data_IF_418024896118
#
_entry.id   IF_418024896118
#
_cell.length_a   1.000
_cell.length_b   1.000
_cell.length_c   1.000
_cell.angle_alpha   90.00
_cell.angle_beta   90.00
_cell.angle_gamma   90.00
#
_symmetry.space_group_name_H-M   'P 1'
#
loop_
_entity.id
_entity.type
_entity.pdbx_description
1 polymer ?
#
# COMPACT_ATOMS: atom_id res chain seq x y z
N UNK A 1 -4.12 5.14 21.29
CA UNK A 1 -4.59 5.46 20.49
C UNK A 1 -5.27 4.06 19.82
N UNK A 2 -6.58 4.58 18.90
CA UNK A 2 -7.25 3.84 18.39
C UNK A 2 -7.91 3.82 16.87
N UNK A 3 -7.71 3.00 15.66
CA UNK A 3 -8.29 3.40 14.30
C UNK A 3 -9.57 2.56 14.12
N UNK A 4 -10.60 3.91 13.55
CA UNK A 4 -11.63 2.91 13.25
C UNK A 4 -11.48 1.80 11.89
N UNK A 5 -12.18 0.73 12.44
CA UNK A 5 -12.48 -0.36 10.86
C UNK A 5 -12.53 0.76 9.83
N UNK A 6 -12.48 0.10 8.53
CA UNK A 6 -13.35 0.62 7.20
C UNK A 6 -12.44 2.03 7.19
N UNK A 7 -11.32 2.66 7.87
CA UNK A 7 -10.24 3.76 7.81
C UNK A 7 -8.94 3.22 6.94
N UNK A 8 -8.55 4.18 5.89
CA UNK A 8 -7.46 4.29 5.18
C UNK A 8 -6.40 5.52 6.14
N UNK A 9 -5.25 5.20 6.01
CA UNK A 9 -4.11 6.60 7.29
C UNK A 9 -3.53 6.63 5.64
N UNK A 10 -3.18 7.67 5.11
CA UNK A 10 -1.59 8.31 4.77
C UNK A 10 -1.20 8.77 5.60
N UNK A 11 0.30 7.86 5.29
CA UNK A 11 1.19 8.06 6.24
C UNK A 11 2.55 8.59 5.30
N UNK A 12 3.66 9.10 6.10
CA UNK A 12 4.74 9.43 5.37
C UNK A 12 5.35 7.78 5.08
N UNK A 13 5.57 7.72 4.07
CA UNK A 13 6.71 6.60 3.66
C UNK A 13 7.26 5.83 4.80
N UNK A 14 7.11 4.67 5.25
CA UNK A 14 8.00 4.06 6.25
C UNK A 14 9.16 4.05 6.26
N UNK A 15 10.23 3.77 5.24
CA UNK A 15 11.14 4.47 5.18
C UNK A 15 11.83 5.65 5.58
N UNK A 16 11.11 6.70 5.80
CA UNK A 16 10.98 7.97 6.50
C UNK A 16 11.08 7.74 7.94
N UNK A 17 10.61 7.04 8.70
CA UNK A 17 10.30 6.68 10.27
C UNK A 17 11.49 6.16 10.54
N UNK A 18 12.90 5.69 10.04
CA UNK A 18 14.19 5.56 11.07
C UNK A 18 14.41 7.30 10.87
N UNK A 19 13.87 7.76 11.82
CA UNK A 19 14.07 9.06 12.70
C UNK A 19 15.42 8.84 13.92
N UNK A 20 15.54 7.40 13.91
CA UNK A 20 16.77 6.75 14.88
C UNK A 20 18.19 6.84 13.91
N UNK A 21 18.29 6.75 12.73
CA UNK A 21 19.13 6.71 11.78
C UNK A 21 19.86 8.36 10.90
N UNK A 22 19.02 8.85 11.25
CA UNK A 22 19.68 10.64 11.25
C UNK A 22 21.22 10.68 11.10
N UNK A 23 21.77 9.88 11.32
CA UNK A 23 23.24 9.84 11.04
C UNK A 23 23.37 9.52 9.63
N UNK A 24 22.98 8.86 9.27
CA UNK A 24 23.37 8.27 7.28
C UNK A 24 23.41 9.27 6.38
N UNK A 25 23.98 10.02 5.66
CA UNK A 25 23.83 10.84 4.70
C UNK A 25 22.43 10.46 3.39
N UNK A 26 22.17 9.28 3.55
CA UNK A 26 21.07 8.45 2.53
C UNK A 26 19.99 9.23 2.91
N UNK A 27 19.55 9.98 3.41
CA UNK A 27 18.76 11.41 3.43
C UNK A 27 17.75 11.07 2.52
N UNK A 28 16.71 9.98 2.53
CA UNK A 28 15.73 9.91 1.09
C UNK A 28 15.06 11.13 1.28
N UNK A 29 14.92 12.40 0.49
CA UNK A 29 14.69 13.44 0.25
C UNK A 29 12.93 13.36 -0.08
N UNK A 30 12.34 14.23 0.55
CA UNK A 30 11.08 14.30 0.13
C UNK A 30 10.52 14.37 -1.01
N UNK A 31 11.68 14.95 -2.33
CA UNK A 31 11.14 14.79 -3.43
C UNK A 31 11.39 13.20 -4.45
N UNK A 32 12.13 12.41 -3.83
CA UNK A 32 11.55 10.98 -4.17
C UNK A 32 10.33 10.43 -3.35
N UNK A 33 10.26 10.75 -2.35
CA UNK A 33 8.81 10.49 -1.52
C UNK A 33 7.76 11.11 -1.96
N UNK A 34 7.76 12.30 -2.45
CA UNK A 34 6.64 13.03 -3.23
C UNK A 34 5.52 12.01 -4.19
N UNK A 35 6.41 10.90 -4.76
CA UNK A 35 6.00 10.13 -5.41
C UNK A 35 5.02 8.71 -4.95
N UNK A 36 5.01 8.24 -3.77
CA UNK A 36 5.40 7.26 -2.64
C UNK A 36 4.20 7.95 -2.04
N UNK A 37 2.77 7.20 -1.63
CA UNK A 37 2.00 7.23 -0.83
C UNK A 37 2.00 6.15 0.02
N UNK A 38 2.12 6.24 1.11
CA UNK A 38 2.14 4.91 1.99
C UNK A 38 0.65 5.24 2.86
N UNK A 39 -0.24 4.18 2.41
CA UNK A 39 -1.60 4.05 2.91
C UNK A 39 -1.79 2.68 4.28
N UNK A 40 -1.92 2.97 5.12
CA UNK A 40 -2.42 1.69 6.14
C UNK A 40 -3.17 1.68 5.86
N UNK A 41 -4.01 0.45 5.69
CA UNK A 41 -5.60 0.30 5.90
C UNK A 41 -6.13 -0.74 6.57
N UNK A 42 -6.92 -0.60 7.13
CA UNK A 42 -7.99 -1.05 8.44
C UNK A 42 -9.54 -1.74 7.75
N UNK A 43 -9.46 -2.33 6.73
CA UNK A 43 -11.10 -3.22 6.54
C UNK A 43 -11.63 -2.91 7.37
N UNK A 44 -13.20 -3.31 7.09
CA UNK A 44 -14.00 -4.14 8.05
C UNK A 44 -14.25 -5.18 7.83
N UNK A 45 -14.50 -6.25 8.20
CA UNK A 45 -14.88 -7.37 8.18
C UNK A 45 -15.45 -7.97 7.00
N UNK A 46 -16.40 -6.93 6.09
CA UNK A 46 -17.05 -6.91 4.83
C UNK A 46 -16.13 -6.85 3.88
N UNK A 47 -14.43 -6.04 4.30
CA UNK A 47 -13.63 -5.87 3.53
C UNK A 47 -13.82 -4.20 2.93
N UNK A 48 -14.54 -3.49 3.67
CA UNK A 48 -15.12 -2.29 3.49
C UNK A 48 -13.66 -1.02 3.80
N UNK A 49 -13.15 -0.25 2.86
CA UNK A 49 -12.03 1.07 3.72
C UNK A 49 -12.04 2.53 2.64
N UNK A 50 -12.17 3.38 3.16
CA UNK A 50 -11.93 4.41 2.07
C UNK A 50 -11.06 5.42 2.49
N UNK A 51 -10.44 5.86 1.81
CA UNK A 51 -10.14 7.44 2.10
C UNK A 51 -10.16 8.47 1.17
N UNK A 52 -10.83 9.99 1.74
CA UNK A 52 -10.77 10.59 0.55
C UNK A 52 -9.47 11.56 1.26
N UNK A 53 -8.37 11.93 0.30
CA UNK A 53 -7.55 12.79 0.71
C UNK A 53 -7.10 14.19 -0.43
N UNK A 54 -6.43 15.02 0.38
CA UNK A 54 -5.70 16.23 -0.79
C UNK A 54 -4.25 16.05 -0.54
N UNK A 55 -3.73 16.00 -2.08
CA UNK A 55 -2.30 16.67 -2.19
C UNK A 55 -2.21 17.35 -2.75
N UNK A 56 -1.88 18.80 -1.82
CA UNK A 56 -1.81 20.10 -2.59
C UNK A 56 -2.83 20.33 -3.62
N UNK A 57 -3.05 20.65 -4.83
CA UNK A 57 -4.12 20.22 -5.64
C UNK A 57 -4.53 19.67 -5.93
N UNK A 58 -4.47 17.93 -5.89
CA UNK A 58 -4.66 17.11 -6.10
C UNK A 58 -6.05 16.56 -5.61
N UNK A 59 -6.96 16.16 -6.00
CA UNK A 59 -8.12 15.14 -5.15
C UNK A 59 -8.03 13.38 -5.34
N UNK A 60 -8.05 12.91 -4.22
CA UNK A 60 -7.77 10.95 -4.32
C UNK A 60 -8.75 10.64 -3.72
N UNK A 61 -9.27 9.54 -4.48
CA UNK A 61 -10.28 8.91 -3.72
C UNK A 61 -9.89 7.48 -3.67
N UNK A 62 -9.77 6.57 -2.49
CA UNK A 62 -9.46 5.31 -2.80
C UNK A 62 -10.24 4.59 -1.84
N UNK A 63 -11.00 3.40 -2.47
CA UNK A 63 -11.75 2.56 -1.74
C UNK A 63 -11.09 1.10 -2.01
N UNK A 64 -11.31 0.32 -0.84
CA UNK A 64 -11.69 -1.25 -0.45
C UNK A 64 -13.12 -1.72 -1.07
N UNK A 65 -13.06 -2.64 -2.04
CA UNK A 65 -14.72 -2.80 -2.35
C UNK A 65 -14.39 -4.60 -2.56
N UNK A 66 -15.09 -5.25 -1.78
CA UNK A 66 -15.11 -7.05 -2.22
C UNK A 66 -16.39 -7.45 -2.79
N UNK A 67 -15.89 -8.26 -3.71
CA UNK A 67 -16.13 -9.03 -4.36
C UNK A 67 -15.73 -10.70 -4.83
N UNK A 68 -15.98 -10.90 -3.76
CA UNK A 68 -15.01 -12.63 -3.80
C UNK A 68 -13.43 -12.35 -3.40
N UNK A 69 -13.32 -11.31 -3.71
CA UNK A 69 -11.53 -11.12 -3.12
C UNK A 69 -11.62 -9.75 -2.93
N UNK A 70 -10.64 -9.37 -2.03
CA UNK A 70 -10.47 -7.52 -2.27
C UNK A 70 -9.88 -6.73 -3.02
N UNK A 71 -10.50 -5.81 -3.12
CA UNK A 71 -10.06 -5.06 -4.43
C UNK A 71 -10.04 -3.84 -4.09
N UNK A 72 -8.95 -3.10 -4.19
CA UNK A 72 -8.69 -1.69 -3.61
C UNK A 72 -8.24 -0.85 -4.78
N UNK A 73 -9.61 0.06 -5.01
CA UNK A 73 -9.52 1.16 -6.65
C UNK A 73 -9.02 2.03 -5.92
N UNK A 74 -8.20 2.76 -6.89
CA UNK A 74 -7.32 3.90 -6.85
C UNK A 74 -8.05 4.72 -8.14
N UNK A 75 -8.38 6.31 -7.68
CA UNK A 75 -8.90 7.25 -8.00
C UNK A 75 -7.85 8.29 -7.96
N UNK A 76 -6.90 8.37 -8.58
CA UNK A 76 -5.58 9.36 -8.27
C UNK A 76 -5.61 10.13 -9.49
N UNK A 77 -5.46 11.75 -9.01
CA UNK A 77 -5.46 12.60 -9.97
C UNK A 77 -3.56 13.05 -10.73
N UNK A 78 -2.95 12.67 -9.41
CA UNK A 78 -1.71 12.83 -9.20
C UNK A 78 -1.02 12.04 -10.76
N UNK A 79 -0.38 12.59 -10.92
CA UNK A 79 0.73 11.81 -12.31
C UNK A 79 1.77 11.54 -11.71
N UNK A 80 2.35 10.45 -11.99
CA UNK A 80 3.46 9.43 -11.83
C UNK A 80 3.26 9.54 -10.09
N UNK A 81 2.41 9.20 -9.57
CA UNK A 81 1.97 8.06 -8.13
C UNK A 81 2.32 7.05 -8.03
N UNK A 82 3.46 6.32 -7.47
CA UNK A 82 3.20 5.12 -6.34
C UNK A 82 3.06 4.51 -5.58
N UNK A 83 2.65 3.94 -5.19
CA UNK A 83 1.92 3.56 -3.53
C UNK A 83 2.76 2.67 -2.80
N UNK A 84 2.53 2.26 -1.59
CA UNK A 84 2.96 1.42 -0.69
C UNK A 84 1.54 1.19 -0.16
N UNK A 85 0.90 -0.04 -0.02
CA UNK A 85 -0.03 -0.47 0.89
C UNK A 85 0.39 -1.53 1.82
N UNK A 86 0.15 -1.01 3.19
CA UNK A 86 -0.02 -1.76 4.31
C UNK A 86 -1.47 -1.75 5.12
N UNK A 87 -1.93 -3.56 4.35
CA UNK A 87 -3.30 -3.56 4.92
C UNK A 87 -3.04 -4.49 5.96
N UNK A 88 -4.39 -4.24 7.00
CA UNK A 88 -4.68 -4.91 8.24
C UNK A 88 -5.43 -5.73 8.15
N UNK A 89 -5.15 -6.90 8.43
CA UNK A 89 -6.33 -8.25 8.36
C UNK A 89 -5.56 -9.41 9.23
N UNK A 90 -6.20 -10.51 9.29
CA UNK A 90 -6.06 -11.45 9.47
C UNK A 90 -5.15 -12.46 8.40
N UNK A 91 -4.18 -11.79 8.44
CA UNK A 91 -3.22 -12.85 6.91
C UNK A 91 -2.47 -14.13 7.72
N UNK A 92 -3.55 -14.97 7.40
CA UNK A 92 -2.64 -16.34 7.84
C UNK A 92 -2.26 -17.44 6.70
N UNK A 93 -1.80 -17.06 5.65
CA UNK A 93 -0.69 -18.05 4.77
C UNK A 93 -1.71 -17.78 3.18
N UNK A 94 -2.49 -17.83 3.10
CA UNK A 94 -3.83 -17.78 1.88
C UNK A 94 -3.12 -16.74 1.06
N UNK A 95 -2.50 -15.85 1.05
CA UNK A 95 -2.13 -15.03 -0.15
C UNK A 95 -1.38 -15.26 -0.65
N UNK A 96 -1.73 -15.98 -2.18
CA UNK A 96 -1.34 -16.44 -2.59
C UNK A 96 -0.64 -15.88 -4.34
N UNK A 97 -1.30 -14.73 -4.73
CA UNK A 97 -1.26 -14.55 -5.90
C UNK A 97 -1.81 -12.73 -5.11
N UNK A 98 -1.28 -11.83 -5.62
CA UNK A 98 -1.76 -10.55 -6.15
C UNK A 98 -1.90 -9.54 -7.14
N UNK A 99 -2.56 -9.12 -8.00
CA UNK A 99 -2.92 -8.66 -9.35
C UNK A 99 -3.48 -7.79 -9.45
N UNK A 100 -3.17 -7.07 -10.73
CA UNK A 100 -4.43 -6.07 -11.40
C UNK A 100 -5.67 -6.76 -11.59
N UNK A 101 -6.89 -6.17 -12.40
CA UNK A 101 -7.89 -6.70 -13.37
C UNK A 101 -7.46 -7.23 -14.68
N UNK A 102 -6.18 -6.43 -15.06
CA UNK A 102 -5.71 -6.07 -16.56
C UNK A 102 -4.83 -7.71 -16.43
N UNK A 103 -4.76 -9.02 -15.27
CA UNK A 103 -3.69 -10.15 -15.46
C UNK A 103 -2.48 -9.86 -14.49
N UNK A 104 -2.00 -8.73 -14.64
CA UNK A 104 -0.24 -8.25 -14.34
C UNK A 104 -0.50 -9.36 -12.74
N UNK A 105 0.79 -9.77 -12.42
CA UNK A 105 1.13 -10.10 -11.16
C UNK A 105 2.08 -9.74 -10.01
N UNK A 106 1.77 -9.34 -8.99
CA UNK A 106 2.85 -8.85 -8.25
C UNK A 106 3.97 -9.79 -7.86
N UNK A 107 4.71 -9.65 -8.31
CA UNK A 107 6.28 -10.72 -7.55
C UNK A 107 5.68 -10.51 -6.06
N UNK A 108 5.94 -11.53 -5.93
CA UNK A 108 6.49 -12.07 -4.27
C UNK A 108 7.47 -11.48 -3.78
N UNK A 109 8.15 -10.72 -2.94
CA UNK A 109 9.39 -9.97 -1.91
C UNK A 109 9.70 -11.37 -1.26
N UNK A 110 11.17 -11.22 -1.07
CA UNK A 110 11.80 -11.95 -0.10
C UNK A 110 11.68 -11.63 0.98
N UNK A 111 11.96 -10.37 1.40
CA UNK A 111 11.99 -9.83 2.62
C UNK A 111 10.92 -8.02 3.12
N UNK A 112 10.27 -7.73 3.61
CA UNK A 112 10.05 -6.33 3.72
C UNK A 112 10.92 -5.49 3.25
N UNK A 113 12.45 -5.45 3.91
CA UNK A 113 13.55 -4.76 3.32
C UNK A 113 13.54 -4.72 1.87
N UNK A 114 13.85 -6.10 1.48
CA UNK A 114 13.89 -6.14 -0.09
C UNK A 114 12.49 -5.25 -0.68
N UNK A 115 11.13 -5.37 -0.42
CA UNK A 115 10.02 -4.38 -0.79
C UNK A 115 10.32 -3.24 -1.22
N UNK A 116 10.91 -2.65 0.13
CA UNK A 116 11.02 -0.87 0.67
C UNK A 116 12.74 -0.50 0.29
N UNK A 117 13.58 -1.61 -0.27
CA UNK A 117 14.33 -1.41 -0.75
C UNK A 117 14.54 0.04 -2.19
N UNK A 118 15.66 0.98 -2.69
CA UNK A 118 15.36 1.80 -3.24
C UNK A 118 15.32 0.85 -4.58
N UNK A 119 15.59 -0.54 -4.90
CA UNK A 119 15.95 -1.62 -6.21
C UNK A 119 14.79 -1.80 -6.46
N UNK A 120 13.34 -1.18 -5.43
CA UNK A 120 12.40 -2.40 -5.77
C UNK A 120 11.50 -1.67 -6.42
N UNK A 121 11.01 -2.06 -7.62
CA UNK A 121 9.97 -1.32 -8.34
C UNK A 121 8.69 -1.63 -8.02
N UNK A 122 8.53 -3.27 -7.91
CA UNK A 122 7.00 -3.80 -7.35
C UNK A 122 7.15 -4.82 -6.71
N UNK A 123 5.91 -5.18 -5.82
CA UNK A 123 5.83 -6.62 -5.05
C UNK A 123 5.00 -6.89 -4.47
N UNK A 124 5.34 -7.90 -3.53
CA UNK A 124 4.22 -7.73 -2.01
C UNK A 124 4.74 -9.07 -0.99
N UNK A 125 4.25 -8.55 -0.11
CA UNK A 125 4.48 -9.57 1.30
C UNK A 125 3.95 -9.83 2.37
N UNK A 126 3.66 -10.35 2.89
CA UNK A 126 2.69 -10.86 4.09
C UNK A 126 3.67 -10.33 5.29
N UNK A 127 3.58 -9.24 6.40
CA UNK A 127 4.53 -9.25 7.09
C UNK A 127 3.26 -10.39 9.05
N UNK A 128 3.87 -11.09 9.10
CA UNK A 128 3.01 -12.07 9.97
C UNK A 128 3.18 -11.33 11.82
N UNK A 129 4.35 -10.43 11.87
CA UNK A 129 4.17 -9.74 12.93
C UNK A 129 3.32 -9.27 13.21
N UNK A 130 3.18 -8.61 12.21
CA UNK A 130 2.06 -7.36 11.81
C UNK A 130 0.92 -7.48 11.82
N UNK A 131 0.66 -8.99 11.51
CA UNK A 131 -0.56 -9.21 10.31
C UNK A 131 -1.19 -8.26 9.79
N UNK A 132 0.06 -7.77 8.57
CA UNK A 132 -0.33 -7.07 7.38
C UNK A 132 0.32 -7.62 5.86
N UNK A 133 -0.56 -7.01 5.18
CA UNK A 133 0.12 -7.49 3.91
C UNK A 133 0.56 -6.16 2.68
N UNK A 134 1.32 -6.07 2.57
CA UNK A 134 2.35 -5.09 2.03
C UNK A 134 2.64 -5.04 0.44
N UNK A 135 2.11 -4.05 -0.15
CA UNK A 135 2.13 -4.72 -1.60
C UNK A 135 3.11 -2.71 -2.04
N UNK A 136 4.33 -2.72 -2.88
CA UNK A 136 4.47 -1.48 -3.30
C UNK A 136 3.96 -2.07 -5.18
N UNK A 137 3.70 -0.28 -5.26
CA UNK A 137 2.77 -0.65 -6.60
C UNK A 137 3.89 0.51 -7.14
N UNK A 138 4.86 -0.05 -8.31
CA UNK A 138 5.46 1.13 -8.68
C UNK A 138 5.26 1.48 -10.06
N UNK A 139 4.09 0.94 -10.84
CA UNK A 139 3.98 1.71 -12.28
C UNK A 139 2.96 2.91 -11.60
N UNK A 140 2.56 3.81 -12.65
CA UNK A 140 1.40 4.46 -12.04
C UNK A 140 0.92 4.97 -13.17
N UNK A 141 -0.85 4.85 -13.09
CA UNK A 141 -2.15 4.93 -13.86
C UNK A 141 -2.90 5.66 -12.77
N UNK A 142 -3.25 6.36 -13.67
CA UNK A 142 -4.74 7.04 -13.02
C UNK A 142 -5.65 6.45 -12.40
N UNK A 143 -6.12 4.99 -13.27
CA UNK A 143 -7.29 4.59 -12.61
C UNK A 143 -6.37 2.79 -12.02
N UNK A 144 -6.44 2.18 -11.13
CA UNK A 144 -5.80 1.32 -10.63
C UNK A 144 -6.71 0.32 -9.75
N UNK A 145 -6.73 -1.03 -10.28
CA UNK A 145 -7.38 -2.55 -8.83
C UNK A 145 -6.14 -2.78 -8.58
N UNK A 146 -6.28 -3.04 -7.10
CA UNK A 146 -5.34 -4.06 -6.75
C UNK A 146 -6.26 -5.34 -6.45
N UNK A 147 -6.02 -6.26 -6.93
CA UNK A 147 -6.54 -7.77 -5.86
C UNK A 147 -5.66 -8.54 -5.50
N UNK A 148 -6.14 -8.83 -3.69
CA UNK A 148 -6.21 -9.55 -2.60
C UNK A 148 -6.55 -10.43 -2.59
N UNK A 149 -5.92 -11.78 -2.06
CA UNK A 149 -6.81 -12.64 -1.67
C UNK A 149 -7.19 -12.42 -0.17
N UNK A 150 -8.22 -13.35 0.32
CA UNK A 150 -9.21 -12.95 1.19
C UNK A 150 -8.02 -13.34 2.64
N UNK A 151 -8.08 -12.46 3.29
CA UNK A 151 -7.95 -13.23 4.58
C UNK A 151 -8.58 -13.92 5.29
N UNK A 152 -7.89 -15.21 6.14
CA UNK A 152 -8.92 -16.31 6.77
C UNK A 152 -9.79 -16.08 7.89
#
# INVERSE_FOLDING_TARGET
MFVRAGTMVPLLDPRVMTLSDAADPKVITMKRLQHLLHLWIWPTEDGFAQLEFHDRSWWSMYHVIYAKHWMIAFNDMTPNRTNILQVSAPWTETVSTVTTPTGHVYPKAASLDRLLSDDASEGWIVDHTQRTLWNFIGVPELWRTVKLARPL
#
